data_IF_122857353191
#
_entry.id   IF_122857353191
#
_cell.length_a   1.000
_cell.length_b   1.000
_cell.length_c   1.000
_cell.angle_alpha   90.00
_cell.angle_beta   90.00
_cell.angle_gamma   90.00
#
_symmetry.space_group_name_H-M   'P 1'
#
loop_
_entity.id
_entity.type
_entity.pdbx_description
1 polymer ?
#
# COMPACT_ATOMS: atom_id res chain seq x y z
N UNK A 1 22.29 -23.86 2.50
CA UNK A 1 21.20 -23.28 2.24
C UNK A 1 20.28 -23.32 1.22
N UNK A 2 18.68 -23.95 2.07
CA UNK A 2 18.21 -23.99 0.81
C UNK A 2 17.08 -22.97 1.10
N UNK A 3 16.69 -22.10 -0.22
CA UNK A 3 16.25 -21.04 -0.60
C UNK A 3 14.36 -21.83 -0.64
N UNK A 4 13.76 -21.39 -0.03
CA UNK A 4 12.14 -21.09 -0.36
C UNK A 4 11.43 -20.77 -1.13
N UNK A 5 10.65 -20.84 -2.18
CA UNK A 5 10.35 -20.32 -3.84
C UNK A 5 8.86 -20.40 -3.12
N UNK A 6 8.28 -18.34 -2.73
CA UNK A 6 6.79 -18.45 -2.31
C UNK A 6 6.25 -18.11 -3.51
N UNK A 7 4.65 -18.74 -4.01
CA UNK A 7 4.24 -18.35 -5.17
C UNK A 7 2.98 -17.81 -5.01
N UNK A 8 2.17 -16.31 -5.12
CA UNK A 8 1.24 -16.15 -4.77
C UNK A 8 0.33 -17.41 -5.73
N UNK A 9 -0.78 -17.85 -5.55
CA UNK A 9 -1.39 -18.45 -6.65
C UNK A 9 -2.80 -17.16 -6.70
N UNK A 10 -3.20 -16.39 -5.86
CA UNK A 10 -4.31 -15.36 -5.91
C UNK A 10 -4.31 -14.60 -4.55
N UNK A 11 -4.76 -13.80 -4.50
CA UNK A 11 -5.32 -12.52 -3.77
C UNK A 11 -7.47 -12.02 -3.75
N UNK A 12 -7.78 -11.68 -2.71
CA UNK A 12 -8.71 -10.97 -3.31
C UNK A 12 -9.01 -9.96 -4.00
N UNK A 13 -10.07 -9.50 -4.96
CA UNK A 13 -9.87 -8.57 -5.52
C UNK A 13 -9.61 -6.71 -4.83
N UNK A 14 -9.73 -6.81 -3.82
CA UNK A 14 -9.37 -5.87 -3.19
C UNK A 14 -8.20 -5.69 -2.23
N UNK A 15 -7.41 -6.73 -2.41
CA UNK A 15 -6.32 -7.11 -2.43
C UNK A 15 -5.33 -7.02 -4.06
N UNK A 16 -5.75 -7.11 -4.92
CA UNK A 16 -5.13 -6.41 -6.16
C UNK A 16 -5.51 -5.05 -6.18
N UNK A 17 -6.93 -4.38 -5.63
CA UNK A 17 -6.82 -2.69 -5.94
C UNK A 17 -6.14 -2.06 -4.94
N UNK A 18 -5.76 -2.60 -3.67
CA UNK A 18 -4.57 -2.32 -2.86
C UNK A 18 -3.33 -2.28 -3.27
N UNK A 19 -2.67 -3.40 -4.10
CA UNK A 19 -1.41 -3.48 -4.71
C UNK A 19 -1.12 -2.52 -5.64
N UNK A 20 -2.10 -1.82 -6.22
CA UNK A 20 -2.03 -1.19 -7.63
C UNK A 20 -1.94 0.09 -6.79
N UNK A 21 -2.90 0.63 -5.77
CA UNK A 21 -2.64 1.39 -5.10
C UNK A 21 -1.39 1.83 -4.51
N UNK A 22 -0.73 1.15 -3.81
CA UNK A 22 0.48 1.75 -3.28
C UNK A 22 1.55 0.90 -3.61
N UNK A 23 1.15 0.30 -5.33
CA UNK A 23 2.17 0.08 -6.14
C UNK A 23 3.67 0.59 -6.66
N UNK A 24 3.50 1.81 -6.54
CA UNK A 24 4.55 3.17 -6.90
C UNK A 24 5.76 3.19 -5.57
N UNK A 25 6.91 2.77 -5.45
CA UNK A 25 7.99 2.92 -4.56
C UNK A 25 8.22 3.77 -3.32
N UNK A 26 7.24 5.07 -4.03
CA UNK A 26 7.72 6.27 -3.80
C UNK A 26 5.92 6.50 -2.40
N UNK A 27 5.29 6.15 -3.13
CA UNK A 27 3.42 6.04 -2.80
C UNK A 27 3.90 5.08 -1.23
N UNK A 28 4.44 4.23 -1.57
CA UNK A 28 4.70 3.11 -0.78
C UNK A 28 5.48 3.42 0.42
N UNK A 29 6.78 4.33 0.36
CA UNK A 29 7.22 4.80 1.43
C UNK A 29 6.67 5.99 2.07
N UNK A 30 6.25 6.75 1.34
CA UNK A 30 5.78 7.80 1.99
C UNK A 30 4.35 7.24 3.01
N UNK A 31 3.58 6.29 2.67
CA UNK A 31 2.52 5.62 3.11
C UNK A 31 2.73 5.28 4.39
N UNK A 32 4.13 4.27 4.49
CA UNK A 32 4.40 3.96 5.65
C UNK A 32 5.20 5.09 6.42
N UNK A 33 5.85 5.87 6.24
CA UNK A 33 6.19 7.44 6.59
C UNK A 33 5.42 7.72 7.80
N UNK A 34 3.71 8.09 6.94
CA UNK A 34 2.56 8.55 7.58
C UNK A 34 1.49 7.63 8.90
N UNK A 35 1.86 5.77 8.09
CA UNK A 35 1.44 5.61 9.31
C UNK A 35 2.32 4.90 10.32
N UNK A 36 3.54 4.86 10.09
CA UNK A 36 4.27 4.43 11.23
C UNK A 36 4.06 5.16 12.69
N UNK A 37 3.19 6.01 12.96
CA UNK A 37 2.94 6.99 13.85
C UNK A 37 1.98 6.26 14.91
N UNK A 38 1.60 4.82 14.54
CA UNK A 38 0.06 4.15 15.58
C UNK A 38 0.35 2.95 15.15
N UNK A 39 0.61 2.38 16.39
CA UNK A 39 0.84 0.95 16.61
C UNK A 39 0.11 -0.17 15.83
N UNK A 40 -1.07 0.20 15.42
CA UNK A 40 -1.95 -0.74 14.65
C UNK A 40 -2.65 -0.15 13.07
N UNK A 41 -2.66 -0.30 12.37
CA UNK A 41 -2.97 0.14 10.96
C UNK A 41 -4.11 -1.26 9.94
N UNK A 42 -5.29 -0.66 9.57
CA UNK A 42 -5.64 -1.64 8.65
C UNK A 42 -5.45 -1.36 7.42
N UNK A 43 -5.62 -2.71 6.51
CA UNK A 43 -5.43 -2.09 4.56
C UNK A 43 -6.25 -1.25 4.42
N UNK A 44 -7.07 -1.09 4.88
CA UNK A 44 -8.20 0.60 4.07
C UNK A 44 -7.60 1.63 4.72
N UNK A 45 -7.02 1.99 6.20
CA UNK A 45 -6.11 3.12 6.13
C UNK A 45 -5.32 3.04 5.31
N UNK A 46 -4.39 2.33 5.27
CA UNK A 46 -2.74 1.99 4.48
C UNK A 46 -3.54 2.41 2.86
N UNK A 47 -4.54 1.92 2.75
CA UNK A 47 -5.02 2.11 1.36
C UNK A 47 -5.56 3.79 1.09
N UNK A 48 -6.51 4.23 2.03
CA UNK A 48 -7.00 5.88 1.92
C UNK A 48 -5.78 6.68 2.26
N UNK A 49 -4.71 5.98 2.93
CA UNK A 49 -3.52 7.61 3.23
C UNK A 49 -2.72 7.58 1.78
N UNK A 50 -2.66 6.48 1.26
CA UNK A 50 -1.93 6.25 -0.04
C UNK A 50 -2.67 7.14 -1.38
N UNK A 51 -4.35 6.77 -1.04
CA UNK A 51 -4.79 7.25 -2.03
C UNK A 51 -4.59 8.83 -1.99
N UNK A 52 -4.82 9.42 -0.92
CA UNK A 52 -4.91 10.92 -0.63
C UNK A 52 -3.26 11.27 -0.99
N UNK A 53 -2.24 10.21 -1.09
CA UNK A 53 -1.21 11.27 -1.28
C UNK A 53 -1.23 11.04 -3.00
N UNK A 54 -1.83 10.26 -3.75
CA UNK A 54 -2.02 10.39 -5.30
C UNK A 54 -2.65 11.27 -5.51
N UNK A 55 -4.17 11.30 -4.67
CA UNK A 55 -4.60 13.14 -5.29
C UNK A 55 -3.75 14.42 -5.35
N UNK A 56 -2.53 14.28 -3.87
CA UNK A 56 -1.83 15.43 -3.87
C UNK A 56 -1.17 15.65 -5.21
N UNK A 57 -0.70 14.23 -5.79
CA UNK A 57 0.31 14.58 -6.69
C UNK A 57 -0.47 14.74 -7.94
N UNK A 58 -1.72 14.32 -8.21
CA UNK A 58 -2.59 14.61 -9.12
C UNK A 58 -3.27 16.23 -8.97
N UNK A 59 -3.06 17.01 -7.88
CA UNK A 59 -3.58 18.37 -7.81
C UNK A 59 -5.51 18.54 -7.82
N UNK A 60 -5.62 16.96 -7.01
CA UNK A 60 -7.14 16.79 -7.09
C UNK A 60 -7.77 17.30 -5.76
N UNK A 61 -6.75 18.03 -4.86
CA UNK A 61 -7.05 18.58 -3.44
C UNK A 61 -7.96 19.13 -3.47
#
# INVERSE_FOLDING_TARGET
MDGYIYMIKSISFNGHQFLDTVGSPEIWRQTKSVTSKVESVTIEILSQVATNLISKQLGLN
#
